data_IF_438507924968
#
_entry.id   IF_438507924968
#
_cell.length_a   1.000
_cell.length_b   1.000
_cell.length_c   1.000
_cell.angle_alpha   90.00
_cell.angle_beta   90.00
_cell.angle_gamma   90.00
#
_symmetry.space_group_name_H-M   'P 1'
#
loop_
_entity.id
_entity.type
_entity.pdbx_description
1 polymer ?
#
# COMPACT_ATOMS: atom_id res chain seq x y z
N UNK A 1 -9.65 -7.64 21.55
CA UNK A 1 -8.88 -7.42 22.53
C UNK A 1 -7.56 -6.68 21.72
N UNK A 2 -6.64 -5.61 22.15
CA UNK A 2 -6.05 -4.71 21.61
C UNK A 2 -4.41 -5.79 21.78
N UNK A 3 -4.20 -6.64 20.58
CA UNK A 3 -2.43 -6.53 21.31
C UNK A 3 -1.30 -5.55 21.10
N UNK A 4 -1.34 -5.20 22.24
CA UNK A 4 -0.20 -4.33 22.44
C UNK A 4 1.23 -4.92 22.21
N UNK A 5 1.82 -4.29 21.41
CA UNK A 5 3.44 -4.32 20.56
C UNK A 5 4.39 -5.25 22.01
N UNK A 6 5.07 -6.25 21.36
CA UNK A 6 5.83 -7.38 22.08
C UNK A 6 6.85 -5.96 22.49
N UNK A 7 7.46 -5.90 23.61
CA UNK A 7 8.42 -4.86 24.08
C UNK A 7 9.72 -5.56 24.13
N UNK A 8 10.97 -5.01 24.11
CA UNK A 8 12.28 -5.81 23.41
C UNK A 8 12.91 -6.70 24.29
N UNK A 9 11.96 -7.00 25.39
CA UNK A 9 12.23 -8.04 26.58
C UNK A 9 11.88 -9.19 26.62
N UNK A 10 10.06 -9.09 26.60
CA UNK A 10 9.46 -10.23 25.40
C UNK A 10 10.08 -10.49 23.60
N UNK A 11 10.60 -9.61 23.22
CA UNK A 11 11.30 -10.37 22.18
C UNK A 11 12.42 -11.26 22.30
N UNK A 12 13.40 -10.72 23.17
CA UNK A 12 14.62 -11.59 23.40
C UNK A 12 14.49 -12.49 24.07
N UNK A 13 13.40 -12.94 25.09
CA UNK A 13 12.97 -13.93 26.11
C UNK A 13 12.47 -14.47 24.59
N UNK A 14 11.53 -14.48 23.34
CA UNK A 14 11.31 -15.19 22.42
C UNK A 14 12.25 -16.07 21.66
N UNK A 15 13.49 -15.37 21.59
CA UNK A 15 14.51 -15.37 20.92
C UNK A 15 15.67 -16.52 21.46
N UNK A 16 15.50 -16.11 23.24
CA UNK A 16 16.53 -17.22 23.92
C UNK A 16 15.19 -18.45 23.47
N UNK A 17 14.11 -18.44 23.73
CA UNK A 17 13.03 -19.50 23.99
C UNK A 17 13.15 -20.36 22.24
N UNK A 18 13.34 -19.88 21.16
CA UNK A 18 13.38 -20.37 19.35
C UNK A 18 15.07 -20.60 19.43
N UNK A 19 16.22 -20.29 20.24
CA UNK A 19 17.47 -20.40 19.89
C UNK A 19 17.86 -19.74 18.99
N UNK A 20 17.49 -18.73 18.97
CA UNK A 20 18.28 -17.71 17.91
C UNK A 20 18.54 -16.32 18.19
N UNK A 21 19.39 -15.82 17.88
CA UNK A 21 20.59 -14.51 18.00
C UNK A 21 19.21 -13.11 17.80
N UNK A 22 18.54 -13.10 17.12
CA UNK A 22 17.75 -11.72 16.71
C UNK A 22 16.47 -12.57 15.83
N UNK A 23 15.09 -11.70 16.16
CA UNK A 23 14.19 -11.78 15.16
C UNK A 23 14.06 -10.96 13.90
N UNK A 24 14.03 -11.43 12.81
CA UNK A 24 14.02 -10.44 11.60
C UNK A 24 12.15 -10.19 11.31
N UNK A 25 12.35 -9.38 10.50
CA UNK A 25 10.81 -9.02 9.97
C UNK A 25 10.60 -9.10 8.34
N UNK A 26 9.58 -8.93 7.55
CA UNK A 26 9.34 -8.48 6.36
C UNK A 26 9.81 -6.97 6.14
N UNK A 27 9.32 -6.07 6.95
CA UNK A 27 10.07 -4.61 7.03
C UNK A 27 11.47 -4.90 6.69
N UNK A 28 12.50 -5.20 7.32
CA UNK A 28 13.93 -5.81 7.23
C UNK A 28 14.47 -6.11 5.75
N UNK A 29 14.00 -7.71 5.62
CA UNK A 29 13.93 -7.99 4.15
C UNK A 29 13.53 -6.77 3.31
N UNK A 30 12.60 -6.67 3.47
CA UNK A 30 12.53 -5.99 1.95
C UNK A 30 13.37 -4.46 1.97
N UNK A 31 13.15 -4.05 2.89
CA UNK A 31 14.13 -2.69 2.30
C UNK A 31 15.15 -3.18 2.26
N UNK A 32 16.24 -4.32 2.61
CA UNK A 32 17.51 -4.95 2.28
C UNK A 32 17.18 -5.27 0.78
N UNK A 33 16.25 -5.63 0.08
CA UNK A 33 15.85 -6.16 -0.97
C UNK A 33 16.03 -4.87 -1.88
N UNK A 34 15.37 -4.03 -1.95
CA UNK A 34 15.15 -2.76 -2.63
C UNK A 34 16.65 -1.82 -2.55
N UNK A 35 16.89 -1.65 -1.36
CA UNK A 35 18.12 -0.81 -1.28
C UNK A 35 19.05 -1.14 0.26
N UNK A 36 19.74 -1.35 -0.49
CA UNK A 36 20.83 -2.10 0.57
C UNK A 36 21.66 -0.99 1.89
N UNK A 37 21.32 0.17 0.92
CA UNK A 37 22.29 1.59 1.29
C UNK A 37 21.45 1.87 2.66
N UNK A 38 20.26 1.83 2.49
CA UNK A 38 18.87 2.27 3.09
C UNK A 38 18.97 1.52 4.76
N UNK A 39 19.01 0.09 4.17
CA UNK A 39 18.62 -0.90 5.28
C UNK A 39 20.55 -1.00 6.11
N UNK A 40 21.34 -0.42 5.35
CA UNK A 40 22.58 -0.27 6.54
C UNK A 40 22.12 1.10 7.26
N UNK A 41 21.63 1.65 6.96
CA UNK A 41 21.57 2.82 7.74
C UNK A 41 20.67 2.95 8.84
N UNK A 42 19.43 1.80 8.45
CA UNK A 42 18.26 1.21 9.51
C UNK A 42 18.71 0.66 10.76
N UNK A 43 19.30 -0.81 9.86
CA UNK A 43 19.30 -2.08 10.58
C UNK A 43 20.89 -2.22 11.10
N UNK A 44 22.04 -1.49 10.40
CA UNK A 44 23.46 -1.46 11.11
C UNK A 44 24.25 -0.37 11.61
N UNK A 45 23.88 0.56 11.67
CA UNK A 45 24.24 2.14 12.01
C UNK A 45 23.22 2.62 12.94
N UNK A 46 21.71 2.00 13.09
CA UNK A 46 20.31 2.80 13.49
C UNK A 46 20.36 4.50 13.40
N UNK A 47 20.58 4.88 12.57
CA UNK A 47 20.70 6.24 12.13
C UNK A 47 19.52 6.45 11.92
N UNK A 48 18.66 7.80 12.76
CA UNK A 48 17.71 8.81 12.82
C UNK A 48 17.32 9.02 11.30
N UNK A 49 15.92 8.85 11.44
CA UNK A 49 15.16 9.28 9.58
C UNK A 49 15.53 10.56 10.06
N UNK A 50 16.25 11.62 8.84
CA UNK A 50 16.17 12.63 8.66
C UNK A 50 15.38 14.06 8.14
N UNK A 51 14.22 12.34 7.04
CA UNK A 51 12.88 12.79 6.15
C UNK A 51 11.30 13.08 7.38
N UNK A 52 11.06 13.97 7.07
CA UNK A 52 9.48 13.91 7.24
C UNK A 52 8.55 13.28 6.45
N UNK A 53 7.85 12.10 6.97
CA UNK A 53 7.09 11.44 6.19
C UNK A 53 5.88 12.22 5.23
N UNK A 54 6.09 11.86 4.24
CA UNK A 54 5.42 12.37 2.74
C UNK A 54 3.85 12.46 3.61
N UNK A 55 2.65 13.00 2.71
CA UNK A 55 1.17 13.16 3.05
C UNK A 55 0.66 11.34 3.31
N UNK A 56 1.21 11.17 2.01
CA UNK A 56 0.27 9.64 1.71
C UNK A 56 0.67 8.60 2.93
N UNK A 57 1.68 8.94 3.90
CA UNK A 57 2.35 8.10 4.64
C UNK A 57 1.69 8.51 5.90
N UNK A 58 1.93 9.48 6.19
CA UNK A 58 0.97 9.95 7.37
C UNK A 58 -0.82 9.48 7.12
N UNK A 59 -1.34 9.56 6.20
CA UNK A 59 -2.89 9.94 5.88
C UNK A 59 -2.87 8.30 6.12
N UNK A 60 -2.30 7.53 5.65
CA UNK A 60 -2.29 6.03 5.91
C UNK A 60 -2.71 5.46 7.24
N UNK A 61 -1.41 5.90 7.95
CA UNK A 61 -1.06 6.07 9.29
C UNK A 61 -2.30 6.26 9.98
N UNK A 62 -2.81 7.36 9.77
CA UNK A 62 -4.48 7.84 10.32
C UNK A 62 -5.53 7.18 9.93
N UNK A 63 -5.54 6.59 8.81
CA UNK A 63 -6.35 5.79 7.99
C UNK A 63 -6.73 4.05 9.36
N UNK A 64 -5.34 3.82 9.21
CA UNK A 64 -5.02 2.52 9.72
C UNK A 64 -5.12 2.42 11.34
N UNK A 65 -5.00 3.93 12.14
CA UNK A 65 -5.15 3.83 13.81
C UNK A 65 -7.12 4.06 13.99
N UNK A 66 -7.43 4.71 12.66
CA UNK A 66 -8.94 4.94 12.69
C UNK A 66 -9.56 3.39 12.61
N UNK A 67 -9.09 2.55 12.05
CA UNK A 67 -10.12 1.28 12.13
C UNK A 67 -9.33 0.70 12.76
N UNK A 68 -8.56 0.60 13.41
CA UNK A 68 -8.25 -0.03 14.71
C UNK A 68 -8.88 0.09 15.84
N UNK A 69 -8.96 1.33 16.37
CA UNK A 69 -10.01 1.71 17.27
C UNK A 69 -10.95 1.43 16.80
N UNK A 70 -11.65 1.25 15.55
CA UNK A 70 -13.04 0.85 15.76
C UNK A 70 -13.41 -0.60 15.60
N UNK A 71 -12.27 -0.98 15.58
CA UNK A 71 -12.48 -2.80 15.70
C UNK A 71 -11.66 -2.93 17.09
N UNK A 72 -11.29 -2.45 17.92
CA UNK A 72 -11.22 -2.73 19.06
C UNK A 72 -12.16 -2.21 20.39
N UNK A 73 -12.94 -1.56 19.43
CA UNK A 73 -13.94 -0.94 20.25
C UNK A 73 -13.60 0.18 21.11
N UNK A 74 -12.94 0.74 21.04
CA UNK A 74 -12.41 2.45 21.11
C UNK A 74 -13.24 3.39 20.56
N UNK A 75 -13.68 3.13 19.82
CA UNK A 75 -14.53 4.73 19.30
C UNK A 75 -15.65 3.58 18.27
N UNK A 76 -16.95 4.70 18.42
CA UNK A 76 -17.97 4.28 17.50
C UNK A 76 -17.85 4.34 15.98
N UNK A 77 -18.57 3.70 15.25
CA UNK A 77 -18.60 4.16 13.65
C UNK A 77 -18.95 5.29 13.29
N UNK A 78 -19.67 5.83 13.73
CA UNK A 78 -19.98 7.46 13.57
C UNK A 78 -18.56 8.46 14.03
N UNK A 79 -17.88 8.10 15.20
CA UNK A 79 -16.71 8.80 15.25
C UNK A 79 -15.51 8.85 14.20
N UNK A 80 -15.43 7.95 13.33
CA UNK A 80 -14.27 7.45 12.39
C UNK A 80 -14.45 8.65 11.20
N UNK A 81 -15.22 9.39 10.74
CA UNK A 81 -15.23 10.21 9.97
C UNK A 81 -14.92 11.73 10.74
N UNK A 82 -15.26 12.14 11.74
CA UNK A 82 -15.36 13.69 12.66
C UNK A 82 -13.33 13.25 12.95
N UNK A 83 -13.07 11.95 13.39
CA UNK A 83 -11.34 11.58 13.70
C UNK A 83 -10.74 11.76 12.71
N UNK A 84 -11.18 11.39 11.50
CA UNK A 84 -10.32 11.29 10.06
C UNK A 84 -10.77 13.07 9.54
N UNK A 85 -11.51 13.78 9.45
CA UNK A 85 -11.42 15.14 9.39
C UNK A 85 -10.75 15.66 10.60
N UNK A 86 -10.77 15.55 11.34
CA UNK A 86 -9.18 16.08 12.63
C UNK A 86 -8.28 16.14 12.34
N UNK A 87 -7.93 14.31 11.84
CA UNK A 87 -6.24 14.52 11.22
C UNK A 87 -6.00 15.00 10.06
N UNK A 88 -7.15 15.24 9.23
CA UNK A 88 -6.94 16.34 8.15
C UNK A 88 -6.27 17.64 8.56
N UNK A 89 -6.60 18.13 9.58
CA UNK A 89 -6.79 19.26 10.08
C UNK A 89 -5.47 19.10 10.35
N UNK A 90 -5.20 18.59 11.29
CA UNK A 90 -3.51 18.07 11.49
C UNK A 90 -2.61 18.37 10.83
N UNK A 91 -2.86 17.25 9.79
CA UNK A 91 -1.73 17.52 8.59
C UNK A 91 -1.86 18.76 7.49
N UNK A 92 -2.80 19.60 7.83
CA UNK A 92 -3.14 20.84 7.10
C UNK A 92 -2.14 22.08 7.78
N UNK A 93 -2.24 22.06 8.96
CA UNK A 93 -1.53 23.16 10.24
C UNK A 93 0.50 22.13 10.17
N UNK A 94 0.42 20.61 9.91
CA UNK A 94 1.60 20.33 9.69
C UNK A 94 2.70 20.70 8.14
N UNK A 95 1.54 21.80 7.17
CA UNK A 95 2.17 21.96 5.94
C UNK A 95 2.12 20.91 5.12
N UNK A 96 1.80 19.50 4.99
CA UNK A 96 1.61 18.49 4.63
C UNK A 96 1.17 18.83 3.44
N UNK A 97 1.42 18.48 2.10
CA UNK A 97 1.06 18.44 0.69
C UNK A 97 0.96 17.27 -0.10
N UNK A 98 0.13 17.22 -0.98
CA UNK A 98 0.23 15.89 -2.05
C UNK A 98 1.05 16.82 -3.05
N UNK A 99 1.30 17.59 -3.31
CA UNK A 99 1.95 18.26 -4.60
C UNK A 99 2.82 19.54 -3.76
N UNK A 100 4.14 19.74 -3.72
CA UNK A 100 4.75 20.52 -2.85
C UNK A 100 4.88 21.95 -3.77
N UNK A 101 4.77 21.48 -5.38
CA UNK A 101 5.66 22.61 -6.19
C UNK A 101 4.24 23.66 -6.92
N UNK A 102 2.93 22.94 -7.24
CA UNK A 102 1.72 23.51 -7.85
C UNK A 102 0.54 23.08 -6.73
N UNK A 103 -0.11 24.32 -6.78
CA UNK A 103 -0.87 24.36 -5.62
C UNK A 103 -1.93 24.11 -6.02
N UNK A 104 -2.42 24.34 -7.54
CA UNK A 104 -3.54 24.09 -8.16
C UNK A 104 -3.72 22.34 -8.03
N UNK A 105 -2.76 21.84 -8.43
CA UNK A 105 -2.44 19.73 -8.76
C UNK A 105 -2.78 19.52 -7.15
N UNK A 106 -1.86 19.85 -6.21
CA UNK A 106 -2.36 19.85 -4.65
C UNK A 106 -3.96 20.08 -4.47
N UNK A 107 -4.67 20.94 -4.79
CA UNK A 107 -6.10 21.15 -4.53
C UNK A 107 -6.79 19.47 -5.11
N UNK A 108 -6.63 20.05 -6.85
CA UNK A 108 -7.57 18.39 -6.97
C UNK A 108 -6.63 17.16 -6.74
N UNK A 109 -5.40 16.77 -6.43
CA UNK A 109 -5.42 15.34 -5.70
C UNK A 109 -5.87 15.37 -4.56
N UNK A 110 -6.10 16.60 -3.52
CA UNK A 110 -6.46 16.42 -2.27
C UNK A 110 -8.00 16.27 -1.85
N UNK A 111 -8.75 17.14 -3.15
CA UNK A 111 -10.19 16.60 -3.30
C UNK A 111 -10.49 15.09 -3.56
N UNK A 112 -9.50 14.65 -4.43
CA UNK A 112 -9.98 13.53 -5.07
C UNK A 112 -9.47 12.27 -3.83
N UNK A 113 -8.47 12.11 -3.23
CA UNK A 113 -7.96 11.11 -2.69
C UNK A 113 -8.72 11.54 -1.22
N UNK A 114 -9.20 12.68 -0.47
CA UNK A 114 -9.37 12.89 1.16
C UNK A 114 -11.27 12.33 0.63
N UNK A 115 -12.17 12.55 -0.11
CA UNK A 115 -13.21 12.68 -1.06
C UNK A 115 -13.70 10.74 -1.12
N UNK A 116 -12.60 9.94 -1.43
CA UNK A 116 -12.42 8.48 -1.34
C UNK A 116 -12.11 8.07 -0.19
N UNK A 117 -11.26 8.86 0.87
CA UNK A 117 -11.63 8.10 2.78
C UNK A 117 -12.71 8.61 3.03
N UNK A 118 -12.56 9.95 3.11
CA UNK A 118 -14.16 10.19 3.88
C UNK A 118 -15.57 9.26 3.24
N UNK A 119 -15.66 8.91 1.74
CA UNK A 119 -16.51 7.92 1.57
C UNK A 119 -16.61 6.52 2.22
N UNK A 120 -15.48 6.49 2.16
CA UNK A 120 -14.84 4.76 2.97
C UNK A 120 -15.29 5.05 4.54
N UNK A 121 -15.45 5.67 5.42
CA UNK A 121 -15.81 5.83 6.73
C UNK A 121 -16.91 6.43 7.12
N UNK A 122 -17.63 6.76 6.08
CA UNK A 122 -18.73 7.16 6.25
C UNK A 122 -19.44 5.63 5.60
N UNK A 123 -19.04 4.86 5.07
CA UNK A 123 -19.84 3.53 4.13
C UNK A 123 -18.94 2.23 4.19
N UNK A 124 -18.33 1.97 5.45
CA UNK A 124 -17.49 1.14 5.36
C UNK A 124 -18.60 -0.25 5.52
N UNK A 125 -18.27 -1.14 5.22
CA UNK A 125 -19.16 -2.91 5.59
C UNK A 125 -17.85 -3.08 6.90
N UNK A 126 -18.77 -2.57 8.30
CA UNK A 126 -17.98 -3.16 9.35
C UNK A 126 -17.84 -5.02 9.24
N UNK A 127 -16.94 -5.36 9.55
CA UNK A 127 -16.88 -6.72 9.48
C UNK A 127 -17.11 -7.35 11.29
N UNK A 128 -18.14 -7.89 11.58
CA UNK A 128 -18.82 -8.77 13.13
C UNK A 128 -18.40 -9.66 13.55
N UNK A 129 -17.70 -10.17 12.82
CA UNK A 129 -17.18 -11.46 13.00
C UNK A 129 -16.18 -11.65 14.21
N UNK A 130 -15.80 -12.67 15.36
CA UNK A 130 -15.28 -12.69 16.00
C UNK A 130 -13.77 -12.42 15.57
N UNK A 131 -13.00 -11.35 15.86
CA UNK A 131 -11.80 -10.83 14.77
C UNK A 131 -10.41 -10.60 15.89
N UNK A 132 -9.23 -10.74 15.51
CA UNK A 132 -7.96 -10.21 15.73
C UNK A 132 -7.65 -9.01 15.22
N UNK A 133 -7.12 -7.85 16.07
CA UNK A 133 -6.14 -7.01 15.46
C UNK A 133 -5.02 -6.80 15.59
N UNK A 134 -3.75 -6.15 15.59
CA UNK A 134 -2.41 -6.05 15.22
C UNK A 134 -1.65 -7.32 16.06
N UNK A 135 -2.35 -8.76 15.38
CA UNK A 135 -1.73 -9.77 15.40
C UNK A 135 -0.45 -9.99 16.06
N UNK A 136 -0.06 -10.41 16.81
CA UNK A 136 1.63 -10.37 16.52
C UNK A 136 1.77 -12.02 16.51
N UNK A 137 2.79 -12.27 15.32
CA UNK A 137 3.07 -14.00 14.77
C UNK A 137 4.46 -14.08 14.28
N UNK A 138 4.84 -14.97 14.69
CA UNK A 138 5.95 -15.87 13.99
C UNK A 138 6.49 -16.05 13.09
N UNK A 139 7.06 -16.58 12.61
CA UNK A 139 7.06 -17.31 10.84
C UNK A 139 8.47 -17.71 10.99
N UNK A 140 8.82 -19.02 11.04
CA UNK A 140 10.09 -19.82 10.84
C UNK A 140 10.39 -20.38 9.19
N UNK A 141 11.62 -19.18 8.77
CA UNK A 141 11.67 -19.55 7.65
C UNK A 141 12.54 -20.38 7.50
N UNK A 142 14.00 -20.71 8.42
CA UNK A 142 15.04 -21.88 8.47
C UNK A 142 14.90 -22.08 10.16
N UNK A 143 16.03 -22.78 10.17
CA UNK A 143 16.39 -22.78 11.64
C UNK A 143 16.65 -21.89 12.20
N UNK A 144 17.32 -20.72 11.69
CA UNK A 144 18.40 -19.45 12.25
C UNK A 144 17.79 -18.28 12.06
N UNK A 145 16.42 -18.40 10.70
CA UNK A 145 15.87 -17.26 10.66
C UNK A 145 14.40 -17.19 10.98
N UNK A 146 13.68 -16.07 11.70
CA UNK A 146 12.23 -16.34 12.12
C UNK A 146 12.08 -15.06 11.98
N UNK A 147 10.77 -14.63 11.43
CA UNK A 147 10.33 -13.60 11.05
C UNK A 147 9.30 -13.06 12.16
N UNK A 148 9.11 -12.33 12.46
CA UNK A 148 7.85 -11.69 13.57
C UNK A 148 7.12 -10.18 12.71
N UNK A 149 6.01 -10.20 13.01
CA UNK A 149 5.19 -9.11 12.40
C UNK A 149 3.92 -9.01 13.08
N UNK A 150 3.16 -8.43 12.37
CA UNK A 150 1.90 -7.99 13.45
C UNK A 150 0.97 -7.82 12.22
N UNK A 151 -0.38 -8.85 12.09
CA UNK A 151 -1.36 -8.79 11.21
C UNK A 151 -2.51 -7.85 11.71
N UNK A 152 -2.60 -7.00 10.78
CA UNK A 152 -3.41 -5.85 10.74
C UNK A 152 -4.99 -6.38 11.05
N UNK A 153 -5.34 -7.16 10.96
CA UNK A 153 -6.48 -7.95 10.92
C UNK A 153 -7.07 -9.10 10.44
N UNK A 154 -7.32 -10.31 11.39
CA UNK A 154 -8.18 -11.27 10.71
C UNK A 154 -8.93 -12.07 11.58
N UNK A 155 -10.21 -12.89 10.73
CA UNK A 155 -10.98 -13.24 11.74
C UNK A 155 -11.30 -14.54 10.62
N UNK A 156 -12.04 -15.39 11.09
CA UNK A 156 -12.85 -16.81 10.84
C UNK A 156 -13.81 -16.85 9.96
N UNK A 157 -14.14 -16.97 9.30
CA UNK A 157 -15.55 -17.42 8.47
C UNK A 157 -16.09 -19.10 8.21
N UNK A 158 -17.01 -19.21 8.13
CA UNK A 158 -17.78 -20.53 7.54
C UNK A 158 -18.00 -20.41 6.30
N UNK A 159 -17.56 -21.30 5.49
CA UNK A 159 -17.98 -21.32 4.22
C UNK A 159 -18.15 -22.82 3.93
N UNK A 160 -19.02 -23.13 2.67
CA UNK A 160 -19.38 -24.15 2.18
C UNK A 160 -18.25 -24.52 0.65
N UNK A 161 -17.71 -25.88 0.84
CA UNK A 161 -16.58 -26.29 0.10
C UNK A 161 -17.20 -26.83 -1.37
N UNK A 162 -16.36 -27.22 -2.23
CA UNK A 162 -16.74 -27.49 -3.59
C UNK A 162 -17.73 -29.18 -3.37
N UNK A 163 -17.27 -29.71 -2.83
CA UNK A 163 -18.47 -30.90 -1.81
C UNK A 163 -19.42 -30.84 -1.33
N UNK A 164 -19.58 -29.32 -1.02
CA UNK A 164 -21.27 -29.56 0.19
C UNK A 164 -20.78 -29.50 1.90
N UNK A 165 -19.47 -29.94 2.06
CA UNK A 165 -18.95 -29.55 2.89
C UNK A 165 -18.92 -28.17 4.16
N UNK A 166 -19.21 -27.99 5.40
CA UNK A 166 -19.11 -26.90 5.78
C UNK A 166 -17.80 -27.01 6.55
N UNK A 167 -16.83 -25.83 6.33
CA UNK A 167 -15.70 -25.66 6.49
C UNK A 167 -15.26 -24.00 7.25
N UNK A 168 -14.41 -23.94 7.90
CA UNK A 168 -13.40 -22.57 8.66
C UNK A 168 -12.39 -22.09 7.87
N UNK A 169 -12.33 -21.10 7.91
CA UNK A 169 -11.11 -19.94 6.38
C UNK A 169 -10.89 -19.33 8.06
N UNK A 170 -9.41 -18.69 7.24
CA UNK A 170 -9.38 -17.58 8.26
C UNK A 170 -8.98 -16.30 6.96
N UNK A 171 -9.39 -15.40 7.13
CA UNK A 171 -9.03 -14.27 6.35
C UNK A 171 -8.26 -13.42 7.00
N UNK A 172 -7.44 -13.23 6.69
CA UNK A 172 -6.38 -11.63 6.54
C UNK A 172 -6.45 -10.62 5.71
N UNK A 173 -6.68 -9.63 6.50
CA UNK A 173 -6.87 -8.41 5.87
C UNK A 173 -5.82 -7.17 6.41
N UNK A 174 -5.29 -6.43 5.23
CA UNK A 174 -4.53 -5.34 5.08
C UNK A 174 -5.01 -4.64 4.22
N UNK A 175 -4.80 -2.97 5.31
CA UNK A 175 -5.82 -2.26 4.40
C UNK A 175 -4.97 -1.24 4.17
N UNK A 176 -5.01 -0.53 2.64
CA UNK A 176 -4.50 0.08 1.65
C UNK A 176 -5.02 1.52 1.33
N UNK A 177 -4.48 2.60 1.68
CA UNK A 177 -4.66 4.20 0.56
C UNK A 177 -3.91 3.79 -0.16
N UNK A 178 -3.30 3.22 -0.72
CA UNK A 178 -2.79 3.10 -2.33
C UNK A 178 -3.61 2.95 -3.35
N UNK A 179 -2.96 3.59 -4.52
CA UNK A 179 -3.69 2.63 -5.97
C UNK A 179 -3.93 1.49 -5.67
N UNK A 180 -4.94 0.97 -6.59
CA UNK A 180 -5.72 -0.36 -6.19
C UNK A 180 -4.69 -1.55 -6.94
N UNK A 181 -4.17 -2.67 -6.69
CA UNK A 181 -3.08 -3.22 -6.99
C UNK A 181 -4.20 -4.52 -8.05
N UNK A 182 -3.26 -4.04 -9.70
CA UNK A 182 -3.63 -5.14 -10.80
C UNK A 182 -2.51 -5.62 -11.36
N UNK A 183 -3.16 -7.06 -11.65
CA UNK A 183 -1.66 -7.63 -12.91
C UNK A 183 -0.85 -7.68 -11.77
N UNK A 184 0.40 -7.26 -12.55
CA UNK A 184 2.18 -7.80 -11.83
C UNK A 184 1.74 -7.10 -10.85
N UNK A 185 1.14 -6.16 -10.73
CA UNK A 185 1.55 -5.25 -9.04
C UNK A 185 1.10 -6.02 -7.79
N UNK A 186 -0.01 -7.22 -8.04
CA UNK A 186 -0.59 -7.87 -7.17
C UNK A 186 0.49 -9.04 -6.88
N UNK A 187 1.44 -9.50 -8.27
CA UNK A 187 2.43 -10.36 -8.23
C UNK A 187 3.86 -9.51 -6.80
N UNK A 188 4.03 -8.96 -7.44
CA UNK A 188 5.03 -8.25 -6.70
C UNK A 188 5.26 -7.56 -5.59
N UNK A 189 3.66 -7.00 -5.08
CA UNK A 189 3.45 -6.52 -3.83
C UNK A 189 2.71 -8.08 -2.52
N UNK A 190 2.58 -8.88 -3.15
CA UNK A 190 1.90 -9.91 -2.09
C UNK A 190 2.78 -10.41 -1.33
N UNK A 191 3.87 -10.64 -1.21
CA UNK A 191 5.12 -10.79 -0.47
C UNK A 191 4.63 -11.06 1.20
N UNK A 192 4.16 -10.11 1.79
CA UNK A 192 4.17 -9.98 3.03
C UNK A 192 3.05 -10.30 3.22
N UNK A 193 1.87 -10.71 2.73
CA UNK A 193 0.70 -11.14 3.37
C UNK A 193 0.91 -12.84 2.98
N UNK A 194 1.43 -13.32 1.50
CA UNK A 194 1.86 -14.53 1.53
C UNK A 194 2.83 -15.25 2.84
N UNK A 195 3.29 -14.67 3.67
CA UNK A 195 4.64 -14.81 4.46
C UNK A 195 2.97 -15.00 5.61
N UNK A 196 2.51 -14.00 5.46
CA UNK A 196 1.91 -14.02 6.96
C UNK A 196 0.76 -15.48 6.69
N UNK A 197 0.23 -15.67 5.42
CA UNK A 197 0.09 -16.98 5.88
C UNK A 197 0.57 -17.97 6.20
N UNK A 198 2.07 -18.16 5.52
CA UNK A 198 2.71 -19.18 6.18
C UNK A 198 2.72 -19.29 7.54
N UNK A 199 2.70 -18.03 8.17
CA UNK A 199 2.68 -18.09 9.77
C UNK A 199 1.53 -18.58 10.25
N UNK A 200 0.33 -18.06 9.88
CA UNK A 200 -0.89 -18.74 10.13
C UNK A 200 -0.77 -20.47 9.84
N UNK A 201 -0.10 -20.56 9.14
CA UNK A 201 -0.52 -22.14 8.54
C UNK A 201 0.48 -22.52 9.93
N UNK A 202 1.71 -22.10 10.16
CA UNK A 202 2.67 -22.93 11.07
C UNK A 202 1.63 -22.86 12.55
N UNK A 203 0.94 -21.63 12.63
CA UNK A 203 1.01 -21.49 14.17
C UNK A 203 -0.67 -22.31 14.70
N UNK A 204 -1.06 -22.85 13.18
CA UNK A 204 -2.69 -23.14 13.30
C UNK A 204 -2.75 -25.28 13.04
N UNK A 205 -1.67 -25.70 12.63
CA UNK A 205 -1.33 -26.44 11.91
C UNK A 205 -2.83 -26.68 10.45
N UNK A 206 -3.36 -25.61 9.58
CA UNK A 206 -4.19 -25.83 8.71
C UNK A 206 -3.76 -25.27 7.38
N UNK A 207 -4.42 -26.08 6.43
CA UNK A 207 -4.09 -26.45 4.88
C UNK A 207 -3.80 -24.57 4.71
N UNK A 208 -3.49 -23.99 3.44
CA UNK A 208 -3.23 -23.12 3.28
C UNK A 208 -3.99 -22.44 2.11
N UNK A 209 -4.93 -23.67 1.72
CA UNK A 209 -6.31 -23.61 1.20
C UNK A 209 -7.38 -22.53 2.10
N UNK A 210 -7.03 -23.22 3.47
CA UNK A 210 -8.21 -22.90 4.09
C UNK A 210 -7.42 -21.02 4.57
N UNK A 211 -6.60 -20.21 3.93
CA UNK A 211 -6.31 -19.07 4.30
C UNK A 211 -6.67 -18.67 3.09
N UNK A 212 -7.42 -16.82 3.29
CA UNK A 212 -7.63 -15.92 2.59
C UNK A 212 -6.31 -14.81 3.12
N UNK A 213 -5.55 -14.16 1.63
CA UNK A 213 -5.43 -12.65 2.24
C UNK A 213 -5.49 -11.75 1.32
N UNK A 214 -6.16 -10.92 1.78
CA UNK A 214 -6.75 -9.58 0.89
C UNK A 214 -6.39 -8.63 0.96
N UNK A 215 -6.11 -7.49 0.25
CA UNK A 215 -5.85 -5.98 0.40
C UNK A 215 -7.25 -5.36 0.57
N UNK A 216 -7.52 -4.74 1.10
CA UNK A 216 -8.72 -3.39 1.43
C UNK A 216 -8.53 -2.07 1.07
N UNK A 217 -8.61 -2.25 -0.38
CA UNK A 217 -8.30 -0.62 -0.62
C UNK A 217 -9.46 0.98 -0.60
N UNK A 218 -9.20 1.32 0.30
CA UNK A 218 -10.47 2.25 1.11
C UNK A 218 -10.42 3.39 -0.10
N UNK A 219 -9.62 3.91 -1.42
CA UNK A 219 -9.86 4.47 -1.90
C UNK A 219 -11.45 3.99 -3.20
N UNK A 220 -11.49 2.78 -3.01
CA UNK A 220 -11.90 1.85 -4.35
C UNK A 220 -13.54 1.37 -3.77
N UNK A 221 -14.61 1.36 -4.33
CA UNK A 221 -15.87 0.30 -3.94
C UNK A 221 -15.92 -0.95 -5.41
N UNK A 222 -15.88 -2.08 -5.01
CA UNK A 222 -16.68 -3.05 -6.10
C UNK A 222 -18.08 -2.98 -6.11
N UNK A 223 -18.36 -2.38 -7.74
CA UNK A 223 -19.63 -2.30 -7.94
C UNK A 223 -19.86 -3.63 -8.93
N UNK A 224 -20.87 -4.66 -8.14
CA UNK A 224 -21.29 -5.15 -9.08
C UNK A 224 -22.51 -5.04 -9.98
N UNK A 225 -22.76 -5.25 -10.97
CA UNK A 225 -24.29 -4.13 -11.73
C UNK A 225 -24.71 -5.28 -12.65
N UNK A 226 -25.92 -5.57 -12.83
CA UNK A 226 -26.89 -6.43 -13.54
C UNK A 226 -26.73 -6.14 -14.99
N UNK A 227 -26.19 -6.37 -16.17
CA UNK A 227 -26.43 -6.25 -17.73
C UNK A 227 -27.96 -6.37 -18.18
N UNK A 228 -28.05 -6.28 -19.28
CA UNK A 228 -28.94 -6.11 -20.17
C UNK A 228 -29.83 -7.57 -20.19
N UNK A 229 -28.62 -8.02 -20.35
CA UNK A 229 -28.87 -9.88 -20.77
C UNK A 229 -28.87 -10.49 -19.99
N UNK A 230 -28.64 -9.99 -17.99
CA UNK A 230 -28.98 -10.84 -17.06
C UNK A 230 -27.61 -11.10 -16.64
N UNK A 231 -26.50 -10.76 -16.94
CA UNK A 231 -25.33 -11.29 -16.56
C UNK A 231 -24.60 -10.21 -15.75
N UNK A 232 -24.00 -10.72 -14.48
CA UNK A 232 -23.61 -9.82 -13.44
C UNK A 232 -22.14 -9.52 -13.93
N UNK A 233 -21.54 -8.10 -13.89
CA UNK A 233 -20.39 -7.85 -14.06
C UNK A 233 -19.83 -6.92 -12.89
N UNK A 234 -18.41 -7.21 -12.79
CA UNK A 234 -17.76 -6.17 -11.48
C UNK A 234 -17.08 -5.52 -12.16
N UNK A 235 -17.07 -4.24 -11.36
CA UNK A 235 -16.31 -3.18 -12.10
C UNK A 235 -15.47 -2.31 -10.82
N UNK A 236 -14.53 -2.14 -10.63
CA UNK A 236 -13.70 -1.00 -9.65
C UNK A 236 -13.91 0.33 -9.84
N UNK A 237 -13.99 0.68 -8.90
CA UNK A 237 -14.65 2.46 -9.00
C UNK A 237 -13.68 3.09 -7.85
N UNK A 238 -13.37 4.16 -8.19
CA UNK A 238 -12.94 5.41 -7.40
C UNK A 238 -14.23 5.56 -6.42
N UNK A 239 -14.13 6.06 -4.96
CA UNK A 239 -15.39 6.06 -3.87
C UNK A 239 -15.79 7.65 -4.48
N UNK A 240 -15.28 8.72 -4.98
CA UNK A 240 -15.28 10.06 -4.90
C UNK A 240 -16.26 9.99 -6.45
N UNK A 241 -16.14 9.63 -7.51
CA UNK A 241 -17.10 9.04 -8.66
C UNK A 241 -18.11 7.71 -8.74
N UNK A 242 -18.05 7.47 -7.67
CA UNK A 242 -19.36 6.59 -7.89
C UNK A 242 -20.30 6.93 -8.85
N UNK A 243 -21.09 7.78 -8.33
CA UNK A 243 -22.72 8.47 -9.08
C UNK A 243 -22.30 8.51 -10.97
N UNK A 244 -21.12 9.36 -10.98
CA UNK A 244 -20.62 9.45 -12.28
C UNK A 244 -20.42 8.23 -13.10
N UNK A 245 -19.73 7.34 -12.16
CA UNK A 245 -19.09 6.14 -13.09
C UNK A 245 -20.33 5.32 -13.80
N UNK A 246 -21.38 5.39 -12.78
CA UNK A 246 -22.96 3.92 -12.90
C UNK A 246 -23.56 5.12 -14.01
N UNK A 247 -23.76 6.14 -14.37
CA UNK A 247 -24.91 7.11 -15.22
C UNK A 247 -24.84 5.97 -16.27
N UNK A 248 -24.20 4.95 -17.09
CA UNK A 248 -24.80 5.15 -18.53
C UNK A 248 -25.82 3.77 -17.72
N UNK A 249 -25.29 2.56 -16.65
CA UNK A 249 -25.86 1.63 -16.48
C UNK A 249 -27.32 2.25 -15.41
N UNK A 250 -27.45 3.67 -14.70
CA UNK A 250 -28.29 3.50 -14.52
C UNK A 250 -30.00 3.90 -14.94
N UNK A 251 -29.09 4.69 -16.57
CA UNK A 251 -29.97 5.29 -17.40
C UNK A 251 -30.57 4.38 -18.01
N UNK A 252 -29.56 3.30 -18.03
CA UNK A 252 -30.25 2.21 -18.62
C UNK A 252 -31.34 1.28 -18.20
N UNK A 253 -31.29 1.01 -17.45
CA UNK A 253 -31.99 0.30 -16.11
C UNK A 253 -33.50 1.23 -15.60
N UNK A 254 -33.38 2.65 -15.55
CA UNK A 254 -34.31 3.56 -15.57
C UNK A 254 -35.14 3.69 -16.92
N UNK A 255 -34.74 3.31 -18.10
CA UNK A 255 -35.49 3.42 -19.48
C UNK A 255 -36.31 2.06 -19.21
N UNK A 256 -35.57 0.85 -19.08
CA UNK A 256 -36.25 -0.49 -18.97
C UNK A 256 -37.40 0.00 -18.24
N UNK A 257 -37.48 0.20 -16.67
CA UNK A 257 -38.44 0.33 -15.49
C UNK A 257 -39.43 1.72 -16.16
N UNK A 258 -39.19 2.20 -16.92
CA UNK A 258 -40.57 3.09 -17.29
C UNK A 258 -40.26 4.68 -17.16
N UNK A 259 -39.09 5.00 -16.19
CA UNK A 259 -38.55 6.10 -15.71
C UNK A 259 -37.99 7.09 -16.93
N UNK A 260 -38.50 7.26 -18.06
CA UNK A 260 -37.83 7.51 -18.99
C UNK A 260 -38.03 9.36 -18.66
N UNK A 261 -38.98 10.11 -18.28
CA UNK A 261 -39.25 11.38 -18.28
C UNK A 261 -38.78 11.89 -16.60
N UNK A 262 -38.06 11.61 -15.92
CA UNK A 262 -37.26 11.89 -14.69
C UNK A 262 -35.81 11.13 -14.85
N UNK A 263 -35.24 10.83 -16.15
CA UNK A 263 -33.92 10.24 -16.06
C UNK A 263 -32.65 11.59 -15.35
N UNK A 264 -32.99 12.12 -15.70
CA UNK A 264 -32.07 13.44 -15.14
C UNK A 264 -32.02 13.60 -14.67
N UNK A 265 -33.24 14.09 -13.90
CA UNK A 265 -33.32 14.56 -12.14
C UNK A 265 -32.36 12.96 -11.12
N UNK A 266 -32.65 11.60 -11.67
CA UNK A 266 -32.04 10.67 -11.00
C UNK A 266 -30.56 10.94 -11.20
N UNK A 267 -30.51 10.96 -12.70
CA UNK A 267 -28.80 11.53 -12.66
C UNK A 267 -28.00 12.52 -12.15
N UNK A 268 -28.97 13.49 -12.12
CA UNK A 268 -28.06 14.66 -11.67
C UNK A 268 -27.77 14.42 -9.77
N UNK A 269 -29.02 13.68 -9.06
CA UNK A 269 -28.97 13.46 -8.22
C UNK A 269 -27.52 12.66 -7.86
N UNK A 270 -27.12 11.46 -8.23
CA UNK A 270 -26.79 10.25 -8.46
C UNK A 270 -25.20 10.96 -8.35
N UNK A 271 -24.82 12.21 -9.02
CA UNK A 271 -23.55 12.63 -9.52
C UNK A 271 -23.25 13.63 -8.62
N UNK A 272 -24.59 14.69 -8.09
CA UNK A 272 -24.53 15.79 -7.03
C UNK A 272 -24.28 15.08 -5.60
N UNK A 273 -24.88 13.92 -5.39
CA UNK A 273 -24.50 13.40 -4.24
C UNK A 273 -23.76 11.93 -3.86
N UNK A 274 -22.96 11.96 -5.26
CA UNK A 274 -22.13 10.85 -5.20
C UNK A 274 -22.54 9.36 -4.91
N UNK A 275 -23.95 8.99 -4.96
CA UNK A 275 -24.62 7.87 -4.79
C UNK A 275 -25.35 7.10 -5.45
N UNK A 276 -26.40 5.84 -5.45
CA UNK A 276 -27.24 5.35 -6.05
C UNK A 276 -28.70 5.22 -4.90
N UNK A 277 -28.66 5.87 -4.05
CA UNK A 277 -29.43 5.98 -2.85
C UNK A 277 -30.69 6.40 -2.98
N UNK A 278 -30.96 7.44 -4.35
CA UNK A 278 -31.87 7.98 -4.58
C UNK A 278 -32.81 7.31 -6.08
N UNK A 279 -31.88 6.28 -6.76
CA UNK A 279 -32.40 5.11 -7.63
C UNK A 279 -33.95 4.67 -6.81
N UNK A 280 -34.77 4.55 -7.95
CA UNK A 280 -35.51 3.56 -7.86
C UNK A 280 -35.06 2.30 -7.48
N UNK A 281 -36.27 1.60 -6.38
CA UNK A 281 -35.69 0.34 -5.35
C UNK A 281 -34.95 -0.49 -6.46
N UNK A 282 -36.47 -1.12 -7.76
CA UNK A 282 -35.63 -1.98 -8.36
C UNK A 282 -35.11 -1.61 -9.56
N UNK A 283 -34.45 -0.40 -9.60
CA UNK A 283 -33.12 0.27 -10.30
C UNK A 283 -32.07 -0.03 -9.48
N UNK A 284 -32.37 0.15 -8.31
CA UNK A 284 -31.20 0.10 -7.41
C UNK A 284 -30.66 -1.04 -6.79
N UNK A 285 -31.67 -2.11 -7.07
CA UNK A 285 -31.31 -3.28 -6.78
C UNK A 285 -30.15 -4.25 -7.99
N UNK A 286 -30.12 -3.31 -9.38
CA UNK A 286 -29.43 -3.82 -10.52
C UNK A 286 -27.82 -3.36 -10.25
N UNK A 287 -27.66 -3.10 -8.72
CA UNK A 287 -26.10 -2.73 -8.20
C UNK A 287 -26.16 -3.26 -7.12
N UNK A 288 -24.82 -4.02 -6.53
CA UNK A 288 -24.58 -4.42 -5.13
C UNK A 288 -23.14 -3.36 -5.46
N UNK A 289 -23.07 -2.18 -4.24
CA UNK A 289 -21.20 -1.75 -4.01
C UNK A 289 -21.15 -2.52 -2.63
N UNK A 290 -19.64 -2.61 -2.60
CA UNK A 290 -19.29 -3.52 -1.71
C UNK A 290 -17.67 -2.61 -1.45
N UNK A 291 -16.91 -2.83 0.02
CA UNK A 291 -15.58 -2.54 0.21
C UNK A 291 -14.93 -3.23 -1.03
N UNK A 292 -13.43 -2.42 -1.54
CA UNK A 292 -12.84 -3.06 -2.82
C UNK A 292 -11.94 -3.94 -2.39
N UNK A 293 -12.17 -5.30 -2.23
CA UNK A 293 -10.89 -6.38 -1.80
C UNK A 293 -10.13 -6.78 -3.10
N UNK A 294 -8.69 -7.19 -2.97
CA UNK A 294 -7.98 -7.76 -3.84
C UNK A 294 -7.25 -8.98 -3.31
N UNK A 295 -7.82 -9.97 -3.66
CA UNK A 295 -6.90 -11.39 -2.86
C UNK A 295 -5.77 -11.30 -3.63
N UNK A 296 -5.02 -12.16 -2.50
CA UNK A 296 -3.66 -12.08 -2.94
C UNK A 296 -3.52 -14.04 -2.97
N UNK A 297 -2.34 -14.23 -4.50
CA UNK A 297 -2.71 -15.94 -5.11
C UNK A 297 -1.48 -16.30 -3.81
N UNK A 298 -2.36 -17.12 -3.54
CA UNK A 298 -1.47 -17.83 -2.09
C UNK A 298 -1.54 -19.39 -3.10
N UNK A 299 -0.04 -19.77 -3.16
CA UNK A 299 0.62 -21.42 -3.14
C UNK A 299 1.77 -21.52 -2.96
N UNK A 300 1.65 -23.02 -2.65
CA UNK A 300 3.00 -23.35 -2.18
C UNK A 300 4.35 -23.33 -2.72
N UNK A 301 4.36 -23.07 -3.77
CA UNK A 301 5.50 -22.16 -5.05
C UNK A 301 6.02 -20.94 -4.28
N UNK A 302 4.56 -20.25 -4.58
CA UNK A 302 5.07 -18.99 -4.02
C UNK A 302 5.82 -18.53 -2.87
N UNK A 303 5.06 -20.11 -1.29
CA UNK A 303 5.61 -19.42 -0.25
C UNK A 303 7.15 -19.77 0.25
N UNK A 304 7.48 -21.19 -1.02
CA UNK A 304 9.03 -21.76 -1.57
C UNK A 304 9.80 -20.82 -2.15
N UNK A 305 10.01 -20.09 -2.64
CA UNK A 305 10.08 -19.45 -3.35
C UNK A 305 10.17 -18.02 -2.79
N UNK A 306 9.83 -17.29 -1.91
CA UNK A 306 9.69 -16.16 -1.07
C UNK A 306 10.62 -16.97 0.04
N UNK A 307 10.35 -18.14 0.74
CA UNK A 307 11.47 -18.55 2.19
C UNK A 307 12.95 -18.59 1.40
N UNK A 308 12.75 -19.05 0.19
CA UNK A 308 14.39 -18.96 -0.49
C UNK A 308 15.15 -17.53 -0.96
N UNK A 309 14.34 -16.75 -1.27
CA UNK A 309 14.75 -15.63 -1.39
C UNK A 309 15.01 -14.27 -0.43
N UNK A 310 14.19 -14.35 0.90
CA UNK A 310 14.07 -14.57 2.47
C UNK A 310 15.27 -14.70 2.98
N UNK A 311 15.80 -16.12 2.90
CA UNK A 311 16.87 -16.80 3.15
C UNK A 311 17.66 -16.20 2.73
N UNK A 312 18.10 -16.45 0.99
CA UNK A 312 19.56 -15.88 0.59
C UNK A 312 19.70 -13.93 1.01
N UNK A 313 18.88 -13.72 1.11
CA UNK A 313 19.28 -12.26 1.07
C UNK A 313 19.02 -11.56 2.66
N UNK A 314 18.45 -12.43 3.64
CA UNK A 314 18.82 -12.44 5.35
C UNK A 314 20.19 -12.55 5.81
N UNK A 315 20.68 -13.69 5.00
CA UNK A 315 21.89 -14.31 5.35
C UNK A 315 23.17 -13.23 4.56
N UNK A 316 22.71 -12.89 3.33
CA UNK A 316 23.91 -11.61 2.82
C UNK A 316 23.96 -10.86 3.53
N UNK A 317 22.92 -10.07 4.17
CA UNK A 317 22.65 -8.85 5.17
C UNK A 317 23.16 -9.54 6.21
N UNK A 318 23.35 -10.49 6.97
CA UNK A 318 23.86 -11.13 8.15
C UNK A 318 25.65 -11.06 8.07
N UNK A 319 25.87 -11.06 6.47
CA UNK A 319 27.69 -11.39 6.26
C UNK A 319 27.94 -10.24 6.15
N UNK A 320 27.51 -9.18 5.68
CA UNK A 320 28.15 -7.64 5.43
C UNK A 320 27.89 -7.34 6.33
N UNK A 321 26.80 -7.42 7.64
CA UNK A 321 27.23 -7.00 8.80
C UNK A 321 28.13 -7.04 9.59
N UNK A 322 28.63 -8.05 9.51
CA UNK A 322 29.53 -8.93 10.42
C UNK A 322 31.25 -8.29 9.93
N UNK A 323 30.85 -8.48 8.65
CA UNK A 323 32.10 -8.13 8.23
C UNK A 323 32.17 -7.03 8.18
N UNK A 324 31.56 -5.54 8.16
CA UNK A 324 30.92 -4.25 8.30
C UNK A 324 31.76 -4.06 9.79
N UNK A 325 31.01 -4.55 10.82
CA UNK A 325 31.78 -4.62 12.43
C UNK A 325 33.26 -4.64 12.42
N UNK A 326 33.32 -5.37 11.25
CA UNK A 326 35.27 -5.66 11.53
C UNK A 326 36.07 -4.94 11.19
N UNK A 327 35.56 -4.22 9.93
CA UNK A 327 36.07 -3.92 9.00
C UNK A 327 36.26 -1.66 8.81
N UNK A 328 34.83 -1.59 8.72
CA UNK A 328 34.32 -0.54 9.52
C UNK A 328 34.03 -0.01 7.71
N UNK A 329 33.96 -1.05 6.51
CA UNK A 329 33.71 -0.87 4.89
C UNK A 329 32.37 -0.67 4.54
N UNK A 330 32.22 0.68 4.80
CA UNK A 330 30.82 1.12 4.22
C UNK A 330 30.57 0.83 2.52
N UNK A 331 31.71 -0.33 1.68
CA UNK A 331 31.56 -0.01 0.76
C UNK A 331 30.46 -1.78 0.40
N UNK A 332 30.45 -2.27 1.66
CA UNK A 332 29.68 -3.78 1.49
C UNK A 332 28.26 -3.27 1.22
N UNK A 333 27.83 -2.35 1.70
CA UNK A 333 26.47 -1.88 1.27
C UNK A 333 25.84 -1.18 0.06
N UNK A 334 27.28 -0.42 -0.64
CA UNK A 334 27.12 0.09 -1.83
C UNK A 334 25.99 -0.55 -2.41
N UNK A 335 25.00 0.31 -3.24
CA UNK A 335 24.60 -0.02 -4.40
C UNK A 335 24.13 0.94 -5.48
N UNK A 336 24.37 1.17 -6.91
CA UNK A 336 24.42 2.02 -7.55
C UNK A 336 22.98 2.31 -8.05
N UNK A 337 22.65 3.45 -8.17
CA UNK A 337 21.22 4.25 -8.15
C UNK A 337 21.39 4.10 -9.88
N UNK A 338 19.72 3.71 -9.94
CA UNK A 338 19.40 3.20 -11.10
C UNK A 338 18.19 5.15 -11.51
N UNK A 339 17.93 5.20 -12.35
CA UNK A 339 16.98 6.20 -12.66
C UNK A 339 15.80 6.08 -12.35
N UNK A 340 15.29 4.47 -11.99
CA UNK A 340 14.34 4.27 -11.56
C UNK A 340 13.90 4.09 -9.98
N UNK A 341 15.34 3.57 -9.61
CA UNK A 341 15.60 3.99 -7.95
C UNK A 341 15.32 5.55 -7.69
N UNK A 342 15.67 6.47 -8.09
CA UNK A 342 16.21 8.05 -8.29
C UNK A 342 14.42 8.28 -8.01
N UNK A 343 13.63 7.84 -8.22
CA UNK A 343 12.08 8.58 -8.06
C UNK A 343 11.88 7.89 -6.88
N UNK A 344 11.69 6.84 -6.58
CA UNK A 344 11.47 6.04 -5.52
C UNK A 344 12.66 7.04 -4.03
N UNK A 345 13.59 7.08 -4.58
CA UNK A 345 14.83 7.80 -3.53
C UNK A 345 14.64 9.30 -3.23
N UNK A 346 14.00 9.78 -4.33
CA UNK A 346 13.43 11.48 -4.17
C UNK A 346 11.74 11.30 -3.06
N UNK A 347 11.08 10.45 -3.57
CA UNK A 347 9.86 10.76 -3.14
C UNK A 347 9.57 9.76 -1.53
N UNK A 348 9.91 8.61 -1.33
CA UNK A 348 9.97 7.49 -0.48
C UNK A 348 10.90 6.80 0.54
N UNK A 349 12.25 7.25 0.57
CA UNK A 349 12.79 7.31 1.34
C UNK A 349 13.07 7.89 2.66
N UNK A 350 13.14 7.36 3.56
CA UNK A 350 13.28 8.27 5.03
C UNK A 350 14.18 8.67 4.97
N UNK A 351 15.40 8.76 4.10
CA UNK A 351 16.92 9.41 3.97
C UNK A 351 16.68 10.44 3.46
N UNK A 352 17.52 11.66 3.84
CA UNK A 352 18.07 12.22 3.17
C UNK A 352 19.18 12.28 2.00
N UNK A 353 19.37 12.73 0.88
CA UNK A 353 20.30 12.37 0.05
C UNK A 353 21.98 13.20 0.82
N UNK A 354 21.92 13.52 2.09
CA UNK A 354 22.96 13.78 2.73
C UNK A 354 23.40 12.63 3.62
N UNK A 355 22.38 11.55 4.03
CA UNK A 355 22.92 10.61 4.65
C UNK A 355 23.21 9.01 3.52
N UNK A 356 22.07 9.25 2.25
CA UNK A 356 22.02 8.38 1.31
C UNK A 356 23.01 8.39 0.09
N UNK A 357 24.48 7.89 0.85
CA UNK A 357 25.56 8.79 -0.16
C UNK A 357 25.43 7.96 -1.97
N UNK A 358 25.36 6.77 -1.91
CA UNK A 358 24.52 6.03 -3.32
C UNK A 358 23.94 7.53 -4.03
N UNK A 359 22.68 7.85 -3.22
CA UNK A 359 22.00 8.41 -4.16
C UNK A 359 22.56 10.48 -4.52
N UNK A 360 23.52 10.52 -3.50
CA UNK A 360 24.17 11.74 -3.34
C UNK A 360 25.05 11.47 -4.25
N UNK A 361 25.96 10.24 -4.71
CA UNK A 361 26.55 10.30 -5.64
C UNK A 361 25.96 10.56 -7.28
N UNK A 362 24.98 9.12 -7.22
CA UNK A 362 24.09 9.62 -8.42
C UNK A 362 24.20 11.07 -8.74
N UNK A 363 23.16 11.86 -8.12
CA UNK A 363 22.75 13.05 -8.31
C UNK A 363 23.88 14.06 -8.67
N UNK A 364 25.16 13.93 -8.19
CA UNK A 364 26.35 14.68 -8.87
C UNK A 364 26.62 14.38 -10.19
N UNK A 365 26.26 12.86 -10.82
CA UNK A 365 26.63 12.53 -11.56
C UNK A 365 25.95 13.32 -12.79
N UNK A 366 24.68 13.15 -12.38
CA UNK A 366 23.70 13.58 -13.31
C UNK A 366 23.83 15.34 -13.33
N UNK A 367 24.00 16.37 -12.37
CA UNK A 367 24.40 17.76 -12.68
C UNK A 367 25.52 17.70 -13.36
N UNK A 368 26.59 16.51 -13.49
CA UNK A 368 28.22 17.12 -14.24
C UNK A 368 27.70 16.94 -15.73
N UNK A 369 26.64 15.40 -15.92
CA UNK A 369 25.83 15.47 -17.20
C UNK A 369 25.87 16.94 -17.70
N UNK A 370 24.28 17.35 -17.13
CA UNK A 370 23.31 18.05 -17.44
C UNK A 370 24.58 19.47 -17.77
N UNK A 371 25.56 20.41 -16.71
CA UNK A 371 26.51 21.23 -17.37
C UNK A 371 27.58 20.66 -18.14
N UNK A 372 27.91 19.55 -18.61
CA UNK A 372 28.53 19.71 -20.04
C UNK A 372 27.69 19.42 -21.03
N UNK A 373 26.73 19.20 -21.46
CA UNK A 373 25.27 19.46 -22.38
C UNK A 373 25.26 20.52 -22.47
N UNK A 374 24.73 21.98 -21.25
CA UNK A 374 25.37 23.10 -21.73
C UNK A 374 26.38 23.44 -22.28
N UNK A 375 27.34 23.41 -22.04
CA UNK A 375 28.40 23.93 -22.16
C UNK A 375 28.97 23.51 -23.88
N UNK A 376 28.47 22.06 -24.18
CA UNK A 376 28.58 22.06 -25.85
C UNK A 376 27.57 22.14 -26.80
N UNK A 377 26.57 22.68 -25.85
CA UNK A 377 25.20 23.49 -26.88
C UNK A 377 25.84 25.04 -27.27
N UNK A 378 26.63 25.55 -26.25
CA UNK A 378 26.54 26.81 -26.15
C UNK A 378 28.36 27.20 -26.87
N UNK A 379 29.24 25.70 -26.73
CA UNK A 379 30.28 25.66 -27.96
C UNK A 379 29.76 25.40 -29.74
N UNK A 380 29.33 24.98 -29.41
CA UNK A 380 28.44 24.99 -30.90
C UNK A 380 27.33 25.77 -31.38
N UNK A 381 26.90 26.50 -30.47
CA UNK A 381 26.05 27.76 -30.94
C UNK A 381 26.84 28.94 -31.24
N UNK A 382 28.75 29.19 -30.66
CA UNK A 382 29.51 29.86 -31.07
C UNK A 382 29.91 29.79 -32.33
N UNK A 383 30.05 28.27 -32.83
CA UNK A 383 30.74 27.42 -34.14
C UNK A 383 29.76 28.14 -35.55
N UNK A 384 28.40 27.95 -34.76
CA UNK A 384 27.53 28.33 -35.78
C UNK A 384 27.39 29.95 -36.41
N UNK A 385 27.39 30.73 -34.98
CA UNK A 385 27.48 32.41 -35.46
C UNK A 385 28.98 32.85 -35.89
N UNK A 386 29.83 31.91 -35.74
CA UNK A 386 31.14 32.49 -36.29
C UNK A 386 31.17 31.81 -37.84
N UNK A 387 30.77 30.56 -37.99
CA UNK A 387 30.50 30.19 -39.82
C UNK A 387 28.94 30.94 -40.82
N UNK A 388 28.65 31.48 -39.56
CA UNK A 388 27.25 32.48 -40.38
C UNK A 388 27.82 33.95 -40.49
N UNK A 389 28.45 34.91 -39.81
CA UNK A 389 29.65 35.33 -40.43
C UNK A 389 30.23 36.07 -41.08
N UNK A 390 31.17 34.05 -41.22
CA UNK A 390 32.17 33.86 -42.48
C UNK A 390 31.35 34.03 -43.77
N UNK A 391 30.40 33.18 -43.74
CA UNK A 391 29.64 33.44 -44.88
C UNK A 391 28.56 34.34 -45.36
N UNK A 392 28.85 35.79 -44.54
CA UNK A 392 28.50 37.03 -44.69
C UNK A 392 29.30 38.05 -45.14
N UNK A 393 30.92 37.67 -45.19
CA UNK A 393 31.99 38.58 -46.07
C UNK A 393 32.14 37.87 -47.18
#
# INVERSE_FOLDING_TARGET
MITIRKTREELKEICKNLHIDELDSWSKYHCYKQDKWEAFLKYVLHEKEDRTNGIYAVSGGYCHDIIEKLYSGEIKYDDMINIYEDSLLTMNIAELKYDRNDSEKNEKIANKYENCVRHFFKNHNVIRQPHRIEHFIIIRITDDIVLQGYIDFMFTEKYVDENGNEKTRIRIIDWKTSTRYSGKKVEQECGQLVIYAEGIRQALGIPLEDIICEWNFLKYVTVTYEQKNGKKKDRYIERNVIGESLVNTAKMWLKEFGYEDDIDLYVDKMILENTIEYLPKEVKEKFEIKDCYVQVPLTEEKVNELKADITEKIHEFREKKREYLNTNDEMLFWQDVTDEDAFRLATLSSYSRKLHKPYNAYLKEQEMFENQSEDENESSGEEDDLLSFLDSL
#
